data_IF_081861704866
#
_entry.id   IF_081861704866
#
_cell.length_a   1.000
_cell.length_b   1.000
_cell.length_c   1.000
_cell.angle_alpha   90.00
_cell.angle_beta   90.00
_cell.angle_gamma   90.00
#
_symmetry.space_group_name_H-M   'P 1'
#
loop_
_entity.id
_entity.type
_entity.pdbx_description
1 polymer ?
#
# COMPACT_ATOMS: atom_id res chain seq x y z
N UNK A 1 11.06 1.55 -19.71
CA UNK A 1 12.33 0.47 -19.67
C UNK A 1 11.85 -0.64 -19.00
N UNK A 2 12.27 -1.77 -19.74
CA UNK A 2 11.79 -3.17 -19.33
C UNK A 2 12.34 -3.89 -18.19
N UNK A 3 11.88 -3.68 -17.09
CA UNK A 3 11.57 -4.49 -15.88
C UNK A 3 11.30 -5.80 -15.67
N UNK A 4 12.04 -7.05 -16.73
CA UNK A 4 11.41 -8.18 -16.12
C UNK A 4 12.24 -8.58 -15.22
N UNK A 5 11.83 -8.41 -13.77
CA UNK A 5 12.98 -9.56 -12.88
C UNK A 5 11.69 -10.28 -11.30
N UNK A 6 11.75 -11.60 -12.17
CA UNK A 6 11.47 -12.63 -11.45
C UNK A 6 12.42 -12.85 -10.55
N UNK A 7 12.24 -12.56 -9.03
CA UNK A 7 13.59 -12.53 -8.06
C UNK A 7 13.03 -13.89 -7.41
N UNK A 8 13.26 -15.26 -7.37
CA UNK A 8 13.25 -16.17 -6.42
C UNK A 8 14.70 -16.18 -5.49
N UNK A 9 14.31 -15.83 -4.15
CA UNK A 9 15.35 -15.91 -3.37
C UNK A 9 15.26 -16.92 -1.92
N UNK A 10 15.68 -17.93 -1.95
CA UNK A 10 15.06 -18.89 -0.43
C UNK A 10 15.90 -18.57 0.50
N UNK A 11 15.11 -18.25 1.46
CA UNK A 11 15.69 -18.53 2.78
C UNK A 11 16.29 -19.06 4.15
N UNK A 12 16.09 -17.84 5.33
CA UNK A 12 16.34 -18.63 6.46
C UNK A 12 16.55 -17.22 7.65
N UNK A 13 16.27 -17.21 8.19
CA UNK A 13 16.67 -16.40 9.67
C UNK A 13 14.99 -16.67 10.34
N UNK A 14 15.96 -16.86 12.15
CA UNK A 14 15.17 -17.32 13.10
C UNK A 14 14.22 -16.57 13.46
N UNK A 15 13.07 -17.21 14.38
CA UNK A 15 12.10 -16.25 15.38
C UNK A 15 13.42 -15.75 16.37
N UNK A 16 12.22 -14.94 16.96
CA UNK A 16 12.59 -14.50 18.76
C UNK A 16 11.47 -13.54 18.97
N UNK A 17 10.40 -15.08 19.48
CA UNK A 17 8.97 -14.42 20.04
C UNK A 17 9.52 -13.15 21.36
N UNK A 18 8.90 -11.87 21.02
CA UNK A 18 8.39 -11.59 22.30
C UNK A 18 6.83 -11.35 22.39
N UNK A 19 6.83 -11.91 23.51
CA UNK A 19 5.50 -11.60 24.40
C UNK A 19 5.43 -10.94 25.28
N UNK A 20 4.66 -10.49 25.80
CA UNK A 20 4.09 -8.96 26.79
C UNK A 20 3.41 -8.19 26.39
N UNK A 21 2.46 -8.06 27.01
CA UNK A 21 1.24 -8.41 28.22
C UNK A 21 1.07 -7.26 28.58
N UNK A 22 -0.28 -6.96 28.78
CA UNK A 22 -1.19 -6.38 30.37
C UNK A 22 -1.56 -5.21 29.98
N UNK A 23 -2.83 -4.59 30.20
CA UNK A 23 -3.14 -3.38 30.88
C UNK A 23 -4.54 -2.76 30.54
N UNK A 24 -5.86 -2.71 30.99
CA UNK A 24 -7.06 -2.24 30.39
C UNK A 24 -7.06 -1.09 31.20
N UNK A 25 -7.67 0.18 30.85
CA UNK A 25 -8.03 0.76 31.70
C UNK A 25 -9.68 2.21 30.62
N UNK A 26 -11.02 1.72 31.45
CA UNK A 26 -11.47 2.95 31.07
C UNK A 26 -11.65 4.30 31.26
N UNK A 27 -12.25 5.26 30.22
CA UNK A 27 -12.16 6.12 30.18
C UNK A 27 -13.04 7.03 29.09
N UNK A 28 -14.31 6.94 30.05
CA UNK A 28 -15.26 7.97 29.40
C UNK A 28 -14.94 8.89 29.36
N UNK A 29 -15.09 10.15 28.36
CA UNK A 29 -15.20 11.51 27.95
C UNK A 29 -15.88 11.88 26.58
N UNK A 30 -17.83 11.98 27.39
CA UNK A 30 -18.28 12.86 25.98
C UNK A 30 -17.86 14.53 26.17
N UNK A 31 -17.95 14.75 24.97
CA UNK A 31 -18.28 16.19 24.44
C UNK A 31 -16.97 17.56 24.11
N UNK A 32 -17.23 17.67 23.12
CA UNK A 32 -17.47 18.34 22.17
C UNK A 32 -17.23 18.04 20.54
N UNK A 33 -18.54 18.53 19.67
CA UNK A 33 -18.54 18.32 18.41
C UNK A 33 -18.02 19.71 17.89
N UNK A 34 -16.48 19.91 17.11
CA UNK A 34 -15.88 20.67 16.06
C UNK A 34 -15.62 20.03 15.23
N UNK A 35 -16.36 19.76 14.10
CA UNK A 35 -15.33 19.19 12.66
C UNK A 35 -14.67 20.48 12.27
N UNK A 36 -13.46 20.35 13.29
CA UNK A 36 -12.28 20.68 12.03
C UNK A 36 -12.15 19.68 11.63
N UNK A 37 -12.15 19.18 10.09
CA UNK A 37 -11.94 17.79 9.73
C UNK A 37 -10.62 18.01 9.02
N UNK A 38 -9.51 17.53 9.74
CA UNK A 38 -8.57 16.75 9.35
C UNK A 38 -8.93 16.18 7.75
N UNK A 39 -8.57 16.90 6.64
CA UNK A 39 -8.49 16.31 5.40
C UNK A 39 -7.64 15.67 4.31
N UNK A 40 -7.16 14.02 5.14
CA UNK A 40 -6.54 13.43 4.48
C UNK A 40 -6.60 13.35 2.65
N UNK A 41 -7.72 13.62 2.39
CA UNK A 41 -8.12 13.70 0.73
C UNK A 41 -7.58 14.71 0.15
N UNK A 42 -6.99 15.89 0.97
CA UNK A 42 -5.83 16.79 -0.10
C UNK A 42 -4.42 16.23 -0.58
N UNK A 43 -4.47 15.31 0.12
CA UNK A 43 -2.76 14.56 -0.26
C UNK A 43 -3.37 13.05 -0.91
N UNK A 44 -4.54 12.69 -1.05
CA UNK A 44 -4.71 11.55 -1.32
C UNK A 44 -4.14 11.71 -3.17
N UNK A 45 -3.57 10.87 -3.80
CA UNK A 45 -2.71 10.15 -5.56
C UNK A 45 -1.80 9.38 -4.60
N UNK A 46 -0.52 9.46 -5.90
CA UNK A 46 -0.05 8.35 -6.00
C UNK A 46 1.73 9.44 -5.73
N UNK A 47 2.23 9.39 -5.10
CA UNK A 47 3.97 9.75 -5.11
C UNK A 47 4.55 9.02 -5.02
N UNK A 48 5.63 9.96 -5.35
CA UNK A 48 7.89 8.80 -5.77
C UNK A 48 8.63 9.75 -5.19
N UNK A 49 9.59 9.43 -4.69
CA UNK A 49 10.48 9.48 -3.68
C UNK A 49 11.53 8.92 -3.25
N UNK A 50 12.02 9.11 -2.08
CA UNK A 50 13.32 8.68 -1.65
C UNK A 50 12.67 8.06 0.29
N UNK A 51 13.52 7.52 0.53
CA UNK A 51 13.69 7.24 2.23
C UNK A 51 15.26 6.81 2.19
N UNK A 52 15.74 7.36 3.35
CA UNK A 52 17.12 7.09 3.54
C UNK A 52 16.99 6.61 5.23
N UNK A 53 17.59 5.45 5.06
CA UNK A 53 17.47 4.76 6.50
C UNK A 53 18.87 5.28 7.47
N UNK A 54 18.37 5.38 8.82
CA UNK A 54 19.47 5.39 9.85
C UNK A 54 20.28 4.28 9.47
N UNK A 55 21.85 4.45 9.74
CA UNK A 55 22.93 3.87 10.04
C UNK A 55 23.24 2.53 10.70
N UNK A 56 21.90 2.39 11.51
CA UNK A 56 21.63 1.60 12.37
C UNK A 56 21.12 0.27 12.02
N UNK A 57 20.19 0.52 10.98
CA UNK A 57 19.12 -0.20 10.54
C UNK A 57 19.64 -1.65 9.75
N UNK A 58 19.90 -2.39 10.24
CA UNK A 58 20.79 -4.02 9.58
C UNK A 58 20.51 -3.98 8.06
N UNK A 59 19.73 -2.95 7.50
CA UNK A 59 19.51 -2.99 5.52
C UNK A 59 20.98 -2.78 5.23
N UNK A 60 21.60 -2.40 5.47
CA UNK A 60 22.63 -2.36 4.76
C UNK A 60 22.77 -1.43 3.24
N UNK A 61 21.64 -0.27 2.99
CA UNK A 61 21.09 0.43 2.34
C UNK A 61 21.39 1.82 3.38
N UNK A 62 21.83 2.90 2.82
CA UNK A 62 21.52 4.14 3.04
C UNK A 62 20.25 4.89 2.46
N UNK A 63 20.06 4.69 1.21
CA UNK A 63 18.62 4.77 0.51
C UNK A 63 18.15 4.00 -0.34
N UNK A 64 16.43 4.43 -0.51
CA UNK A 64 15.92 3.50 -1.90
C UNK A 64 14.90 4.52 -2.27
N UNK A 65 14.45 4.28 -3.45
CA UNK A 65 13.44 4.66 -3.86
C UNK A 65 12.19 4.17 -3.82
N UNK A 66 11.23 4.91 -3.16
CA UNK A 66 10.08 4.95 -2.62
C UNK A 66 8.57 5.46 -3.68
N UNK A 67 7.60 4.47 -4.08
CA UNK A 67 6.58 4.71 -4.84
C UNK A 67 5.25 4.27 -3.16
N UNK A 68 4.49 5.35 -3.48
CA UNK A 68 3.16 5.26 -2.52
C UNK A 68 1.86 5.82 -3.34
N UNK A 69 1.11 4.79 -2.66
CA UNK A 69 -0.26 5.64 -2.56
C UNK A 69 -1.14 5.84 -1.18
N UNK A 70 -1.31 7.10 -1.39
CA UNK A 70 -2.53 7.64 -0.50
C UNK A 70 -3.96 7.94 -0.83
N UNK A 71 -4.78 7.40 -0.18
CA UNK A 71 -5.92 7.10 0.07
C UNK A 71 -6.65 8.45 0.21
N UNK A 72 -7.82 8.92 -0.17
CA UNK A 72 -8.29 9.39 0.89
C UNK A 72 -9.35 9.69 1.82
N UNK A 73 -9.27 8.41 2.36
CA UNK A 73 -9.58 7.58 3.90
C UNK A 73 -8.13 7.58 5.17
N UNK A 74 -6.84 8.18 4.22
CA UNK A 74 -5.51 8.22 5.09
C UNK A 74 -4.83 6.97 5.15
N UNK A 75 -5.36 5.88 4.33
CA UNK A 75 -4.92 4.58 4.31
C UNK A 75 -3.30 4.66 3.04
N UNK A 76 -2.58 4.15 3.64
CA UNK A 76 -1.57 4.67 2.71
C UNK A 76 -0.59 2.93 2.60
N UNK A 77 0.04 3.09 1.28
CA UNK A 77 0.39 1.74 0.94
C UNK A 77 2.06 2.03 0.14
N UNK A 78 3.33 1.78 0.91
CA UNK A 78 4.50 2.52 0.06
C UNK A 78 5.37 1.01 -0.17
N UNK A 79 5.57 1.01 -1.33
CA UNK A 79 6.75 0.22 -1.81
C UNK A 79 8.27 0.47 -1.95
N UNK A 80 9.10 0.04 -1.37
CA UNK A 80 10.67 0.32 -1.48
C UNK A 80 11.33 -0.24 -2.56
N UNK A 81 11.89 -0.03 -3.45
CA UNK A 81 11.91 -0.72 -5.28
C UNK A 81 13.21 -1.55 -4.66
N UNK A 82 14.23 -1.20 -4.11
CA UNK A 82 15.28 -1.87 -4.04
C UNK A 82 15.40 -2.74 -2.94
N UNK A 83 14.64 -2.73 -2.01
CA UNK A 83 14.70 -3.63 -0.82
C UNK A 83 13.31 -4.45 -1.00
N UNK A 84 12.18 -4.01 -1.69
CA UNK A 84 11.35 -4.93 -1.75
C UNK A 84 10.78 -5.54 -0.65
N UNK A 85 10.30 -3.94 0.05
CA UNK A 85 9.78 -3.92 1.45
C UNK A 85 8.16 -3.30 0.74
N UNK A 86 7.06 -3.81 1.40
CA UNK A 86 5.39 -3.15 1.57
C UNK A 86 5.47 -2.62 2.97
N UNK A 87 5.07 -1.74 2.88
CA UNK A 87 4.86 -0.47 3.99
C UNK A 87 3.48 -0.38 3.90
N UNK A 88 2.28 -1.34 4.26
CA UNK A 88 0.54 -0.44 4.86
C UNK A 88 0.67 0.19 6.25
N UNK A 89 -0.32 1.08 6.06
CA UNK A 89 -0.76 2.18 7.42
C UNK A 89 -1.97 2.97 6.88
N UNK A 90 -1.72 3.72 7.98
CA UNK A 90 -3.05 4.96 7.88
C UNK A 90 -2.01 6.00 8.47
N UNK A 91 -2.74 7.45 7.68
CA UNK A 91 -2.21 8.51 7.83
C UNK A 91 -3.50 9.60 8.47
N UNK A 92 -3.13 10.23 9.51
CA UNK A 92 -3.93 11.47 9.66
C UNK A 92 -3.28 13.03 9.25
N UNK A 93 -3.68 13.47 8.65
CA UNK A 93 -3.25 15.14 8.56
C UNK A 93 -4.03 16.26 9.04
N UNK A 94 -3.33 16.53 10.12
CA UNK A 94 -3.93 17.81 10.44
C UNK A 94 -4.12 19.03 9.69
N UNK A 95 -4.54 20.34 10.38
CA UNK A 95 -4.76 21.28 9.15
C UNK A 95 -3.90 21.91 9.34
N UNK A 96 -2.64 22.32 9.92
CA UNK A 96 -1.16 22.48 9.79
C UNK A 96 -0.55 22.02 8.66
N UNK A 97 -1.19 20.49 8.02
CA UNK A 97 -0.24 20.09 7.61
C UNK A 97 0.71 19.26 7.77
N UNK A 98 1.01 19.24 9.31
CA UNK A 98 1.66 18.15 10.54
C UNK A 98 0.47 16.54 9.95
N UNK A 99 1.22 15.59 10.22
CA UNK A 99 0.66 14.13 10.27
C UNK A 99 1.24 13.08 11.31
N UNK A 100 0.79 12.12 11.94
CA UNK A 100 1.08 11.03 12.36
C UNK A 100 0.92 10.31 11.48
N UNK A 101 0.88 9.10 11.52
CA UNK A 101 0.45 7.31 11.54
C UNK A 101 0.63 6.11 11.62
N UNK A 102 0.46 5.04 11.77
CA UNK A 102 1.28 3.56 11.73
C UNK A 102 1.46 3.24 10.95
N UNK A 103 1.90 2.18 10.36
CA UNK A 103 2.70 1.23 9.61
C UNK A 103 2.94 -0.24 10.13
N UNK A 104 2.49 -1.09 8.92
CA UNK A 104 3.18 -2.55 8.89
C UNK A 104 4.14 -3.01 8.02
N UNK A 105 5.36 -3.48 8.15
CA UNK A 105 6.05 -3.82 6.94
C UNK A 105 6.10 -5.13 6.77
N UNK A 106 6.19 -5.67 5.43
CA UNK A 106 6.19 -6.67 4.83
C UNK A 106 7.35 -6.95 3.93
N UNK A 107 7.89 -8.33 3.96
CA UNK A 107 8.91 -8.18 2.51
C UNK A 107 8.09 -8.88 1.25
N UNK A 108 9.07 -8.94 0.28
CA UNK A 108 8.14 -9.63 -0.14
C UNK A 108 7.85 -10.87 -1.00
N UNK A 109 8.01 -11.65 0.08
CA UNK A 109 7.22 -12.90 0.64
C UNK A 109 6.25 -13.04 0.60
N UNK A 110 5.71 -11.12 0.93
CA UNK A 110 4.37 -11.01 2.12
C UNK A 110 4.36 -11.08 3.55
N UNK A 111 5.30 -11.54 4.54
CA UNK A 111 5.42 -12.13 5.63
C UNK A 111 6.24 -10.57 6.23
N UNK A 112 4.95 -10.29 7.32
CA UNK A 112 4.78 -9.02 7.79
C UNK A 112 6.29 -9.21 8.96
N UNK A 113 7.47 -8.42 8.95
CA UNK A 113 8.81 -8.06 9.87
C UNK A 113 8.79 -6.77 10.53
N UNK A 114 7.60 -6.13 10.84
CA UNK A 114 7.79 -4.73 11.20
C UNK A 114 6.71 -4.08 11.44
N UNK A 115 6.27 -3.29 12.70
CA UNK A 115 5.36 -2.24 12.67
C UNK A 115 6.03 -1.25 13.41
N UNK A 116 5.45 0.10 13.18
CA UNK A 116 6.09 1.56 13.58
C UNK A 116 5.26 2.77 13.77
N UNK A 117 5.85 3.62 14.05
CA UNK A 117 4.59 4.95 13.35
C UNK A 117 5.84 6.01 12.16
N UNK A 118 4.88 6.69 11.42
CA UNK A 118 5.55 7.84 11.15
C UNK A 118 4.85 9.01 11.48
N UNK A 119 5.78 10.08 11.01
CA UNK A 119 5.73 11.05 11.03
C UNK A 119 6.23 12.52 10.36
N UNK A 120 5.58 13.68 10.20
CA UNK A 120 6.20 14.46 9.26
C UNK A 120 5.09 15.19 8.73
N UNK A 121 5.15 16.53 7.53
CA UNK A 121 4.69 17.38 7.33
C UNK A 121 3.94 17.02 5.61
N UNK A 122 2.93 17.39 5.22
CA UNK A 122 2.16 17.47 3.85
C UNK A 122 2.49 18.79 4.17
N UNK A 123 2.92 19.34 2.80
CA UNK A 123 3.34 21.13 1.93
C UNK A 123 2.08 20.87 0.86
N UNK A 124 1.18 21.58 1.39
CA UNK A 124 0.26 21.67 -0.20
C UNK A 124 0.25 22.50 -1.12
N UNK A 125 1.07 23.04 -0.61
CA UNK A 125 1.83 23.80 -2.00
C UNK A 125 2.86 23.59 -2.60
N UNK A 126 3.75 22.88 -2.19
CA UNK A 126 4.29 21.56 -3.42
C UNK A 126 3.75 20.47 -3.27
N UNK A 127 2.96 19.93 -2.60
CA UNK A 127 2.05 17.90 -3.03
C UNK A 127 3.54 17.48 -2.16
N UNK A 128 3.89 18.00 -1.06
CA UNK A 128 5.20 16.85 -0.63
C UNK A 128 5.09 16.34 0.72
N UNK A 129 5.18 14.74 0.73
CA UNK A 129 5.01 14.04 2.20
C UNK A 129 6.49 13.78 2.53
N UNK A 130 6.60 14.58 3.57
CA UNK A 130 8.27 14.51 4.13
C UNK A 130 7.93 14.38 5.43
N UNK A 131 9.09 13.00 5.82
CA UNK A 131 8.69 13.23 7.56
C UNK A 131 9.77 11.55 7.75
N UNK A 132 9.43 11.09 9.29
CA UNK A 132 10.45 9.86 9.33
C UNK A 132 9.92 8.83 10.11
N UNK A 133 10.02 7.40 9.95
CA UNK A 133 9.60 6.72 10.40
C UNK A 133 10.91 6.33 11.71
N UNK A 134 9.51 5.33 12.60
CA UNK A 134 10.05 4.97 13.95
C UNK A 134 9.25 3.55 14.22
N UNK A 135 10.26 2.84 14.90
CA UNK A 135 10.32 1.70 15.73
C UNK A 135 8.96 1.57 16.54
N UNK A 136 8.09 0.39 17.05
CA UNK A 136 7.06 0.79 18.37
C UNK A 136 8.47 1.01 19.66
N UNK A 137 9.10 1.03 19.70
CA UNK A 137 10.18 1.51 21.16
C UNK A 137 10.73 2.85 20.52
N UNK A 138 10.16 3.90 19.82
CA UNK A 138 10.66 5.17 19.27
C UNK A 138 11.61 5.37 18.77
N UNK A 139 12.68 4.54 18.08
CA UNK A 139 13.95 4.80 17.61
C UNK A 139 13.75 4.93 16.23
N UNK A 140 14.18 6.18 15.80
CA UNK A 140 14.02 6.31 14.11
C UNK A 140 14.63 5.37 13.38
N UNK A 141 14.32 4.91 12.55
CA UNK A 141 14.05 3.95 11.38
C UNK A 141 14.90 4.96 9.80
N UNK A 142 13.99 5.47 9.68
CA UNK A 142 14.56 6.44 8.33
C UNK A 142 14.09 8.04 7.96
N UNK A 143 14.82 8.77 7.22
CA UNK A 143 13.30 9.78 6.84
C UNK A 143 13.19 9.38 5.46
N UNK A 144 12.14 10.20 5.04
CA UNK A 144 11.55 10.15 3.80
C UNK A 144 11.09 11.18 2.98
N UNK A 145 10.90 11.17 1.45
CA UNK A 145 10.71 12.77 1.50
C UNK A 145 9.83 12.18 0.00
N UNK A 146 8.67 12.82 -0.67
CA UNK A 146 8.40 12.07 -1.49
C UNK A 146 7.67 13.11 -2.18
N UNK A 147 7.23 12.95 -3.25
CA UNK A 147 6.45 14.19 -4.12
C UNK A 147 5.18 13.70 -5.09
N UNK A 148 4.41 15.07 -4.67
CA UNK A 148 2.96 13.78 -6.00
C UNK A 148 3.61 13.79 -7.07
N UNK A 149 2.61 12.35 -7.44
CA UNK A 149 2.92 12.20 -9.27
C UNK A 149 2.00 12.44 -10.40
N UNK A 150 2.12 13.91 -10.57
CA UNK A 150 1.18 14.32 -10.96
C UNK A 150 0.50 13.72 -12.53
N UNK A 151 1.59 13.24 -13.28
CA UNK A 151 1.35 12.56 -14.49
C UNK A 151 0.49 11.38 -14.44
N UNK A 152 0.89 10.45 -12.64
CA UNK A 152 0.14 9.21 -12.59
C UNK A 152 -1.04 9.40 -12.07
N UNK A 153 -1.23 10.81 -10.98
CA UNK A 153 -2.61 10.82 -9.79
C UNK A 153 -3.46 11.54 -10.72
N UNK A 154 -3.00 12.68 -11.90
CA UNK A 154 -4.36 13.31 -12.53
C UNK A 154 -4.48 13.21 -12.92
N UNK A 155 -4.41 11.74 -13.88
CA UNK A 155 -5.53 11.15 -15.00
C UNK A 155 -6.78 10.47 -14.85
N UNK A 156 -7.07 10.51 -13.66
CA UNK A 156 -8.39 10.14 -13.27
C UNK A 156 -8.53 8.55 -13.18
N UNK A 157 -9.67 8.21 -12.48
CA UNK A 157 -10.23 6.95 -12.15
C UNK A 157 -11.19 6.78 -13.03
N UNK A 158 -11.58 5.85 -13.61
CA UNK A 158 -12.72 4.52 -14.78
C UNK A 158 -13.10 3.43 -14.63
N UNK A 159 -14.11 3.36 -14.30
CA UNK A 159 -14.18 1.55 -14.73
C UNK A 159 -13.42 1.08 -16.25
N UNK A 160 -13.85 1.92 -17.35
CA UNK A 160 -14.19 2.35 -18.44
C UNK A 160 -12.63 1.93 -19.03
N UNK A 161 -11.75 2.45 -18.13
CA UNK A 161 -10.33 2.22 -18.85
C UNK A 161 -9.86 1.19 -17.75
N UNK A 162 -10.55 0.36 -16.93
CA UNK A 162 -9.72 -0.92 -16.25
C UNK A 162 -10.62 -2.42 -16.65
N UNK A 163 -12.00 -1.97 -17.59
CA UNK A 163 -12.40 -2.98 -18.30
C UNK A 163 -11.63 -4.18 -18.94
N UNK A 164 -11.46 -5.05 -18.87
CA UNK A 164 -10.82 -6.19 -19.54
C UNK A 164 -10.53 -7.51 -18.69
N UNK A 165 -9.46 -8.12 -19.97
CA UNK A 165 -8.99 -9.50 -19.50
C UNK A 165 -7.36 -9.31 -18.58
N UNK A 166 -6.90 -9.69 -18.26
CA UNK A 166 -5.57 -9.55 -17.34
C UNK A 166 -4.84 -10.81 -17.33
N UNK A 167 -3.58 -10.87 -17.38
CA UNK A 167 -2.15 -12.20 -17.54
C UNK A 167 -3.06 -13.19 -18.19
N UNK A 168 -3.37 -13.64 -19.17
CA UNK A 168 -3.66 -14.41 -20.31
C UNK A 168 -5.20 -14.70 -20.30
N UNK A 169 -5.96 -14.03 -19.31
CA UNK A 169 -7.47 -13.95 -19.27
C UNK A 169 -8.10 -14.92 -17.84
N UNK A 170 -6.64 -14.98 -17.03
CA UNK A 170 -7.07 -15.61 -15.68
C UNK A 170 -7.48 -14.66 -14.68
N UNK A 171 -7.43 -13.04 -15.12
CA UNK A 171 -8.09 -11.82 -14.12
C UNK A 171 -8.88 -11.09 -15.26
N UNK A 172 -10.20 -10.83 -14.90
CA UNK A 172 -11.26 -10.31 -15.15
C UNK A 172 -11.95 -9.31 -14.94
N UNK A 173 -11.84 -7.93 -15.16
CA UNK A 173 -12.66 -7.10 -14.90
C UNK A 173 -14.00 -6.34 -15.25
N UNK A 174 -14.96 -6.53 -15.25
CA UNK A 174 -16.37 -5.78 -15.94
C UNK A 174 -16.56 -4.65 -15.49
N UNK A 175 -17.79 -4.12 -16.37
CA UNK A 175 -17.57 -2.56 -16.67
C UNK A 175 -18.14 -2.03 -15.10
N UNK A 176 -19.06 -3.14 -14.24
CA UNK A 176 -19.15 -2.72 -12.68
C UNK A 176 -18.19 -2.55 -11.77
N UNK A 177 -17.03 -2.96 -12.28
CA UNK A 177 -16.07 -3.36 -11.50
C UNK A 177 -16.03 -4.92 -10.95
N UNK A 178 -16.83 -5.32 -11.35
CA UNK A 178 -16.31 -7.06 -10.39
C UNK A 178 -15.17 -7.79 -11.06
N UNK A 179 -14.51 -8.16 -9.86
CA UNK A 179 -13.59 -9.26 -10.46
C UNK A 179 -13.96 -10.53 -10.72
N UNK A 180 -13.67 -11.32 -11.54
CA UNK A 180 -13.21 -12.71 -10.94
C UNK A 180 -11.75 -13.25 -11.56
N UNK A 181 -11.10 -14.09 -11.03
CA UNK A 181 -10.02 -14.76 -10.74
C UNK A 181 -10.51 -16.29 -11.36
N UNK A 182 -9.79 -16.87 -12.45
CA UNK A 182 -9.35 -18.41 -12.70
C UNK A 182 -8.97 -18.58 -13.53
N UNK A 183 -7.69 -19.42 -13.11
CA UNK A 183 -6.28 -19.63 -14.05
C UNK A 183 -6.73 -20.77 -14.77
N UNK A 184 -8.57 -22.20 -14.60
CA UNK A 184 -8.21 -22.61 -15.30
C UNK A 184 -8.19 -24.10 -15.12
N UNK A 185 -7.52 -23.81 -13.90
CA UNK A 185 -7.39 -24.66 -12.66
C UNK A 185 -7.44 -24.57 -11.02
N UNK A 186 -6.33 -24.61 -10.09
CA UNK A 186 -7.00 -24.36 -8.49
C UNK A 186 -7.20 -23.34 -8.38
N UNK A 187 -6.64 -21.88 -9.18
CA UNK A 187 -6.66 -20.77 -8.31
C UNK A 187 -8.35 -19.73 -8.59
N UNK A 188 -9.23 -19.81 -7.96
CA UNK A 188 -10.10 -18.98 -8.30
C UNK A 188 -10.32 -17.65 -7.17
N UNK A 189 -11.23 -16.88 -7.79
CA UNK A 189 -11.49 -15.88 -7.07
C UNK A 189 -12.63 -14.84 -7.44
N UNK A 190 -13.27 -14.03 -6.32
CA UNK A 190 -13.85 -12.91 -6.98
C UNK A 190 -13.88 -11.67 -6.08
N UNK A 191 -13.92 -10.62 -6.41
CA UNK A 191 -13.82 -9.58 -5.53
C UNK A 191 -14.76 -8.34 -6.68
N UNK A 192 -14.62 -6.72 -5.99
CA UNK A 192 -14.84 -5.80 -6.52
C UNK A 192 -14.05 -4.58 -6.34
N UNK A 193 -14.31 -3.83 -7.29
CA UNK A 193 -13.02 -2.45 -7.21
C UNK A 193 -14.33 -1.15 -6.86
N UNK A 194 -13.86 -0.61 -6.66
CA UNK A 194 -14.69 1.26 -6.22
C UNK A 194 -13.31 1.88 -6.38
N UNK A 195 -14.04 2.95 -7.03
CA UNK A 195 -13.22 4.43 -7.17
C UNK A 195 -13.41 5.47 -6.06
N UNK A 196 -12.44 5.95 -5.00
CA UNK A 196 -12.71 5.95 -4.30
C UNK A 196 -12.45 8.02 -4.17
N UNK A 197 -11.90 8.39 -5.50
CA UNK A 197 -11.86 9.46 -6.07
C UNK A 197 -11.71 9.28 -7.33
N UNK A 198 -12.85 9.86 -8.23
CA UNK A 198 -13.05 10.09 -9.71
C UNK A 198 -11.35 10.62 -10.14
N UNK A 199 -11.17 11.49 -9.63
CA UNK A 199 -10.26 12.63 -9.78
C UNK A 199 -8.90 12.26 -10.23
N UNK A 200 -8.41 11.23 -9.41
CA UNK A 200 -7.68 10.24 -9.07
C UNK A 200 -7.44 9.01 -9.64
N UNK A 201 -6.20 8.77 -9.98
CA UNK A 201 -5.72 7.45 -10.84
C UNK A 201 -5.27 6.41 -9.66
N UNK A 202 -6.43 6.33 -8.75
CA UNK A 202 -6.60 5.37 -7.24
C UNK A 202 -8.00 4.52 -7.54
N UNK A 203 -7.65 2.94 -7.58
CA UNK A 203 -8.84 2.16 -7.49
C UNK A 203 -8.58 1.69 -6.37
N UNK A 204 -9.36 1.44 -5.20
CA UNK A 204 -9.25 0.22 -4.00
C UNK A 204 -10.59 -0.92 -4.43
N UNK A 205 -9.71 -2.11 -4.48
CA UNK A 205 -10.06 -3.26 -4.31
C UNK A 205 -10.25 -4.16 -3.18
N UNK A 206 -11.04 -5.04 -3.46
CA UNK A 206 -11.39 -6.78 -2.46
C UNK A 206 -11.48 -7.52 -3.19
N UNK A 207 -10.99 -8.71 -3.20
CA UNK A 207 -10.70 -10.20 -3.47
C UNK A 207 -10.26 -10.91 -2.79
N UNK A 208 -11.96 -12.15 -2.52
CA UNK A 208 -11.37 -13.35 -1.97
C UNK A 208 -10.64 -14.57 -2.79
N UNK A 209 -9.48 -14.69 -2.54
CA UNK A 209 -9.01 -16.67 -3.39
C UNK A 209 -9.27 -16.84 -2.53
N UNK A 210 -9.47 -18.09 -3.69
CA UNK A 210 -9.94 -19.61 -3.47
C UNK A 210 -9.18 -20.45 -4.07
N UNK A 211 -8.08 -21.46 -3.47
CA UNK A 211 -7.71 -22.35 -4.34
C UNK A 211 -6.19 -22.72 -3.87
N UNK A 212 -6.19 -22.82 -2.77
CA UNK A 212 -5.06 -23.30 -1.86
C UNK A 212 -3.89 -23.24 -2.52
N UNK A 213 -2.74 -24.31 -2.58
CA UNK A 213 -1.16 -24.00 -2.87
C UNK A 213 -1.31 -23.45 -4.95
N UNK A 214 -2.20 -23.32 -5.45
CA UNK A 214 -2.48 -22.97 -6.83
C UNK A 214 -2.36 -21.33 -6.90
N UNK A 215 -2.80 -20.60 -6.36
CA UNK A 215 -2.49 -18.90 -6.16
C UNK A 215 -0.94 -18.66 -5.79
N UNK A 216 -0.69 -17.74 -6.43
CA UNK A 216 0.95 -17.02 -6.08
C UNK A 216 0.34 -16.54 -4.35
N UNK A 217 -0.98 -15.89 -4.52
CA UNK A 217 -1.16 -15.96 -3.13
C UNK A 217 -1.91 -16.66 -2.43
N UNK A 218 -1.73 -16.97 -0.83
CA UNK A 218 -2.72 -17.88 -0.08
C UNK A 218 -4.22 -17.50 -0.40
N UNK A 219 -5.18 -18.82 0.15
CA UNK A 219 -6.50 -18.28 0.46
C UNK A 219 -6.46 -17.43 1.12
N UNK A 220 -7.90 -16.43 0.83
CA UNK A 220 -7.77 -15.21 1.87
C UNK A 220 -8.46 -14.25 1.01
N UNK A 221 -9.15 -13.64 2.04
CA UNK A 221 -9.67 -12.02 1.40
C UNK A 221 -8.49 -10.71 1.99
N UNK A 222 -8.30 -10.18 0.64
CA UNK A 222 -7.06 -9.33 0.47
C UNK A 222 -7.73 -7.88 0.33
N UNK A 223 -7.44 -6.64 0.87
CA UNK A 223 -7.79 -5.11 0.39
C UNK A 223 -6.72 -5.26 -0.38
N UNK A 224 -6.77 -4.00 -1.08
CA UNK A 224 -5.60 -3.59 -2.09
C UNK A 224 -6.24 -1.96 -2.70
N UNK A 225 -5.22 -1.28 -3.05
CA UNK A 225 -4.98 -0.55 -4.45
C UNK A 225 -3.94 -0.69 -5.74
N UNK A 226 -4.62 -0.14 -6.43
CA UNK A 226 -4.31 -0.13 -8.03
C UNK A 226 -4.22 1.23 -8.64
N UNK A 227 -3.21 0.99 -9.95
CA UNK A 227 -3.23 2.64 -10.55
C UNK A 227 -2.90 2.16 -11.99
N UNK A 228 -3.57 2.72 -12.95
CA UNK A 228 -3.29 2.47 -14.35
C UNK A 228 -2.08 3.01 -14.65
N UNK A 229 -1.24 2.60 -15.52
CA UNK A 229 0.46 2.81 -15.57
C UNK A 229 0.76 2.85 -16.89
N UNK A 230 0.42 3.20 -18.04
CA UNK A 230 0.65 3.17 -19.82
C UNK A 230 -0.06 1.91 -19.93
N UNK A 231 -1.31 1.68 -19.56
CA UNK A 231 -2.36 0.43 -19.84
C UNK A 231 -1.94 -0.98 -19.03
N UNK A 232 -0.87 -0.85 -17.82
CA UNK A 232 -0.37 -2.06 -17.09
C UNK A 232 -1.37 -1.44 -15.65
N UNK A 233 -2.05 -2.21 -15.09
CA UNK A 233 -2.59 -2.06 -13.88
C UNK A 233 -1.83 -2.49 -12.71
N UNK A 234 -1.17 -1.77 -11.72
CA UNK A 234 -0.32 -1.61 -11.14
C UNK A 234 -0.65 -1.78 -9.80
N UNK A 235 -0.48 -2.66 -9.36
CA UNK A 235 -1.54 -3.46 -7.94
C UNK A 235 -0.91 -3.69 -6.80
N UNK A 236 -1.44 -3.42 -5.58
CA UNK A 236 -0.63 -3.42 -4.28
C UNK A 236 -2.03 -4.42 -3.40
N UNK A 237 -1.87 -5.55 -3.64
CA UNK A 237 -2.62 -6.36 -2.12
C UNK A 237 -2.54 -6.61 -0.75
N UNK A 238 -3.23 -6.63 0.19
CA UNK A 238 -2.62 -7.30 1.46
C UNK A 238 -4.03 -7.71 2.58
N UNK A 239 -3.47 -8.37 3.35
CA UNK A 239 -4.27 -8.48 4.54
C UNK A 239 -3.38 -8.58 5.57
N UNK A 240 -4.10 -8.94 6.86
CA UNK A 240 -3.25 -9.15 8.59
C UNK A 240 -2.35 -10.01 7.92
N UNK A 241 -1.75 -10.80 7.24
CA UNK A 241 -0.72 -11.96 7.25
C UNK A 241 0.03 -11.86 6.46
N UNK A 242 -0.09 -10.81 5.04
CA UNK A 242 0.32 -10.90 3.70
C UNK A 242 0.48 -9.52 3.00
N UNK A 243 1.32 -8.52 2.45
CA UNK A 243 1.11 -7.72 1.35
C UNK A 243 2.04 -8.16 0.42
N UNK A 244 1.89 -7.85 -1.13
CA UNK A 244 2.42 -8.16 -2.29
C UNK A 244 1.82 -7.32 -2.83
N UNK A 245 3.44 -7.26 -3.88
CA UNK A 245 2.91 -6.39 -5.51
C UNK A 245 3.13 -6.80 -6.50
N UNK A 246 2.32 -6.63 -7.56
CA UNK A 246 2.00 -6.93 -8.59
C UNK A 246 1.92 -6.31 -10.12
N UNK A 247 2.40 -6.36 -11.09
CA UNK A 247 1.79 -5.54 -12.65
C UNK A 247 1.10 -6.20 -13.26
N UNK A 248 -0.08 -6.35 -13.36
CA UNK A 248 -1.10 -7.12 -14.58
C UNK A 248 -0.58 -6.43 -16.13
N UNK A 249 -0.55 -7.02 -17.05
CA UNK A 249 -0.42 -6.98 -18.35
C UNK A 249 -1.98 -6.87 -18.85
N UNK A 250 -2.47 -5.76 -19.60
CA UNK A 250 -3.79 -5.75 -20.51
C UNK A 250 -3.59 -7.23 -21.52
N UNK A 251 -4.36 -8.40 -21.75
CA UNK A 251 -4.43 -9.06 -22.83
C UNK A 251 -5.56 -8.83 -24.10
N UNK A 252 -5.72 -7.10 -23.99
CA UNK A 252 -6.32 -6.85 -25.40
C UNK A 252 -5.84 -6.93 -26.43
#
# INVERSE_FOLDING_TARGET
>A
MNLKRSLLLTSTVLFIASCGGGGSDDGNNEGNNSSSGSSTQEAAGIYTGTINYTANSDVGQTSDSLVGFVAPSGTVAFLSENLGSITIGDITIADDGSFTGSGTEYDTSGASYGSGTVSGDYGSANQTLSGSSFDNSGTKLSDYNLNYDTQTSDVGASFNQIVGSYDSGEINIDSSGNINVDDGGTCQGTGSITIPDSGLNLYRFTVTLNGGGGCDAPDGSYDGYMSLVDGSLIYLLYNDNLAAYFELQSTR
#
